data_IF_881242145315
#
_entry.id   IF_881242145315
#
_cell.length_a   1.000
_cell.length_b   1.000
_cell.length_c   1.000
_cell.angle_alpha   90.00
_cell.angle_beta   90.00
_cell.angle_gamma   90.00
#
_symmetry.space_group_name_H-M   'P 1'
#
loop_
_entity.id
_entity.type
_entity.pdbx_description
1 polymer ?
#
# COMPACT_ATOMS: atom_id res chain seq x y z
N UNK A 1 -27.46 -0.89 7.06
CA UNK A 1 -26.04 -0.60 6.47
C UNK A 1 -26.27 0.37 5.40
N UNK A 2 -26.35 -0.38 3.90
CA UNK A 2 -26.46 0.63 2.56
C UNK A 2 -27.35 2.00 2.78
N UNK A 3 -28.36 2.00 3.08
CA UNK A 3 -29.25 3.35 3.35
C UNK A 3 -27.90 4.35 3.84
N UNK A 4 -27.68 4.37 5.15
CA UNK A 4 -27.23 5.06 5.92
C UNK A 4 -25.91 5.07 5.56
N UNK A 5 -25.13 4.08 4.75
CA UNK A 5 -23.91 4.02 4.36
C UNK A 5 -23.28 4.85 3.40
N UNK A 6 -24.75 4.78 2.29
CA UNK A 6 -24.74 5.85 0.96
C UNK A 6 -24.12 7.45 1.38
N UNK A 7 -25.10 7.63 2.89
CA UNK A 7 -24.87 9.20 3.19
C UNK A 7 -23.40 9.61 3.50
N UNK A 8 -22.85 8.17 4.28
CA UNK A 8 -21.53 8.62 4.74
C UNK A 8 -20.52 8.21 4.09
N UNK A 9 -20.68 7.75 3.27
CA UNK A 9 -19.90 7.40 1.69
C UNK A 9 -19.76 9.13 1.27
N UNK A 10 -20.82 9.26 0.88
CA UNK A 10 -20.79 10.99 0.45
C UNK A 10 -19.75 12.42 0.87
N UNK A 11 -20.26 12.31 2.56
CA UNK A 11 -19.12 12.81 3.09
C UNK A 11 -17.43 12.18 2.83
N UNK A 12 -17.37 10.68 2.85
CA UNK A 12 -16.17 10.27 2.39
C UNK A 12 -15.47 10.58 1.65
N UNK A 13 -16.17 11.38 0.07
CA UNK A 13 -15.92 11.57 -0.89
C UNK A 13 -15.37 10.57 -1.53
N UNK A 14 -16.55 9.07 -1.46
CA UNK A 14 -16.15 7.79 -1.99
C UNK A 14 -16.38 8.11 -3.49
N UNK A 15 -15.36 7.40 -4.21
CA UNK A 15 -15.79 7.38 -5.78
C UNK A 15 -15.18 5.86 -6.15
N UNK A 16 -15.90 4.93 -7.11
CA UNK A 16 -15.28 4.05 -7.58
C UNK A 16 -14.17 4.50 -9.09
N UNK A 17 -13.78 5.94 -9.07
CA UNK A 17 -13.29 6.52 -10.23
C UNK A 17 -12.15 7.24 -9.15
N UNK A 18 -11.19 8.14 -10.02
CA UNK A 18 -10.21 8.66 -9.51
C UNK A 18 -10.30 10.87 -9.15
N UNK A 19 -11.02 10.87 -10.32
CA UNK A 19 -11.49 11.62 -10.73
C UNK A 19 -10.73 12.54 -12.07
N UNK A 20 -10.36 14.00 -11.99
CA UNK A 20 -10.23 14.30 -13.07
C UNK A 20 -10.56 14.02 -14.40
N UNK A 21 -9.82 14.49 -15.70
CA UNK A 21 -10.49 14.54 -16.87
C UNK A 21 -10.06 12.33 -17.46
N UNK A 22 -9.20 12.08 -16.87
CA UNK A 22 -8.75 10.53 -17.39
C UNK A 22 -9.51 9.77 -16.27
N UNK A 23 -9.76 9.95 -15.34
CA UNK A 23 -11.28 9.65 -14.56
C UNK A 23 -11.02 7.35 -14.03
N UNK A 24 -9.84 7.19 -14.74
CA UNK A 24 -9.67 5.51 -14.20
C UNK A 24 -10.06 5.59 -13.13
N UNK A 25 -10.64 3.63 -13.29
CA UNK A 25 -11.23 3.32 -12.06
C UNK A 25 -10.20 2.69 -10.82
N UNK A 26 -10.91 2.66 -9.61
CA UNK A 26 -10.01 2.62 -8.29
C UNK A 26 -10.25 0.71 -8.05
N UNK A 27 -9.58 -0.09 -8.55
CA UNK A 27 -10.17 -1.60 -8.57
C UNK A 27 -10.08 -2.14 -7.43
N UNK A 28 -9.87 -1.43 -5.87
CA UNK A 28 -9.36 -2.08 -4.50
C UNK A 28 -10.46 -1.40 -3.83
N UNK A 29 -11.11 0.12 -4.15
CA UNK A 29 -11.92 1.50 -3.50
C UNK A 29 -12.82 0.59 -2.69
N UNK A 30 -13.60 -0.36 -3.28
CA UNK A 30 -14.75 -0.69 -3.07
C UNK A 30 -14.46 -2.03 -1.22
N UNK A 31 -13.25 -1.83 -0.78
CA UNK A 31 -13.56 -2.38 0.44
C UNK A 31 -13.84 -1.73 1.26
N UNK A 32 -13.51 -0.16 0.68
CA UNK A 32 -13.68 1.04 2.25
C UNK A 32 -15.52 0.90 1.96
N UNK A 33 -15.93 0.89 1.03
CA UNK A 33 -17.08 0.91 0.73
C UNK A 33 -18.10 -0.18 1.62
N UNK A 34 -17.56 -1.28 1.43
CA UNK A 34 -17.83 -2.64 2.19
C UNK A 34 -17.98 -2.48 3.79
N UNK A 35 -16.59 -2.42 3.42
CA UNK A 35 -16.36 -1.56 5.34
C UNK A 35 -17.47 -0.75 6.37
N UNK A 36 -17.82 0.37 5.49
CA UNK A 36 -18.36 1.23 5.80
C UNK A 36 -19.74 0.42 5.80
N UNK A 37 -20.23 0.08 4.88
CA UNK A 37 -21.97 -0.73 5.09
C UNK A 37 -21.72 -1.74 6.28
N UNK A 38 -20.67 -2.21 6.58
CA UNK A 38 -20.97 -3.62 7.88
C UNK A 38 -20.78 -2.81 9.06
N UNK A 39 -19.89 -1.72 8.95
CA UNK A 39 -19.72 -0.99 10.16
C UNK A 39 -21.09 -0.51 10.65
N UNK A 40 -21.91 0.34 9.54
CA UNK A 40 -23.55 0.47 10.04
C UNK A 40 -24.37 -0.74 10.53
N UNK A 41 -23.97 -1.72 9.80
CA UNK A 41 -24.52 -3.13 9.81
C UNK A 41 -24.64 -4.09 11.43
N UNK A 42 -23.01 -3.91 11.67
CA UNK A 42 -23.12 -4.10 13.23
C UNK A 42 -22.88 -3.06 14.49
N UNK A 43 -23.79 -1.69 14.08
CA UNK A 43 -23.95 -0.81 14.70
C UNK A 43 -22.92 -0.30 15.72
N UNK A 44 -21.53 -0.22 15.03
CA UNK A 44 -20.45 0.17 15.85
C UNK A 44 -20.37 1.80 16.07
N UNK A 45 -20.14 1.33 17.27
CA UNK A 45 -20.14 2.73 18.52
C UNK A 45 -19.05 3.81 17.16
N UNK A 46 -19.62 5.04 17.88
CA UNK A 46 -19.36 5.99 16.69
C UNK A 46 -17.85 6.73 16.64
N UNK A 47 -17.48 6.29 18.33
CA UNK A 47 -16.29 6.46 18.74
C UNK A 47 -15.13 5.78 17.88
N UNK A 48 -15.29 4.13 17.90
CA UNK A 48 -14.55 2.97 17.21
C UNK A 48 -15.08 3.36 15.63
N UNK A 49 -15.73 3.94 15.31
CA UNK A 49 -15.76 4.30 13.94
C UNK A 49 -15.18 5.69 13.32
N UNK A 50 -14.85 6.27 14.05
CA UNK A 50 -14.11 7.42 14.25
C UNK A 50 -12.57 7.23 14.24
N UNK A 51 -12.13 6.29 15.20
CA UNK A 51 -11.03 5.91 15.42
C UNK A 51 -10.45 5.20 14.40
N UNK A 52 -11.46 4.01 13.84
CA UNK A 52 -10.53 3.32 12.91
C UNK A 52 -10.49 4.07 11.42
N UNK A 53 -11.30 4.86 11.05
CA UNK A 53 -11.43 5.86 9.84
C UNK A 53 -10.11 7.25 10.01
N UNK A 54 -10.02 7.95 11.32
CA UNK A 54 -8.65 8.43 11.33
C UNK A 54 -7.65 7.88 11.57
N UNK A 55 -7.30 6.63 12.32
CA UNK A 55 -5.76 6.16 12.50
C UNK A 55 -5.95 4.64 12.65
N UNK A 56 -6.95 4.06 12.04
CA UNK A 56 -6.81 2.46 12.19
C UNK A 56 -5.63 1.44 12.00
N UNK A 57 -4.76 2.12 11.08
CA UNK A 57 -3.69 1.75 10.69
C UNK A 57 -2.45 2.14 11.56
N UNK A 58 -2.34 2.90 12.82
CA UNK A 58 -1.83 3.46 13.62
C UNK A 58 -1.79 2.35 15.13
N UNK A 59 -3.74 2.28 14.99
CA UNK A 59 -3.63 0.81 16.55
C UNK A 59 -2.82 -0.20 16.40
N UNK A 60 -2.69 -0.25 17.70
CA UNK A 60 -1.60 -1.42 18.37
C UNK A 60 -2.07 -3.01 17.28
N UNK A 61 -0.86 -3.43 16.57
CA UNK A 61 -1.78 -4.74 16.22
C UNK A 61 -2.79 -4.57 15.29
N UNK A 62 -2.98 -3.81 14.04
CA UNK A 62 -4.21 -3.27 13.19
C UNK A 62 -4.80 -4.43 12.57
N UNK A 63 -5.98 -4.39 12.22
CA UNK A 63 -6.60 -6.03 12.58
C UNK A 63 -6.91 -5.39 10.37
N UNK A 64 -6.91 -6.19 9.73
CA UNK A 64 -7.18 -5.96 8.40
C UNK A 64 -8.29 -4.78 8.17
N UNK A 65 -9.68 -5.33 8.95
CA UNK A 65 -10.57 -4.13 8.76
C UNK A 65 -10.36 -2.85 9.25
N UNK A 66 -9.53 -2.55 10.48
CA UNK A 66 -9.14 -1.38 10.76
C UNK A 66 -8.02 -0.42 9.25
N UNK A 67 -7.32 -1.26 9.17
CA UNK A 67 -6.26 -0.89 8.11
C UNK A 67 -7.06 -0.26 6.91
N UNK A 68 -8.15 -0.85 6.75
CA UNK A 68 -9.25 -0.78 5.30
C UNK A 68 -9.84 0.62 6.08
N UNK A 69 -10.86 0.48 6.93
CA UNK A 69 -11.11 1.95 7.45
C UNK A 69 -10.44 3.14 7.38
N UNK A 70 -9.05 3.59 7.38
CA UNK A 70 -8.25 4.31 7.19
C UNK A 70 -7.74 4.81 6.09
N UNK A 71 -8.64 4.04 4.77
CA UNK A 71 -8.92 4.26 3.33
C UNK A 71 -9.64 5.85 3.30
N UNK A 72 -10.71 6.26 4.21
CA UNK A 72 -11.30 7.52 4.45
C UNK A 72 -10.21 8.83 4.01
N UNK A 73 -8.78 8.48 4.18
CA UNK A 73 -7.62 9.70 3.71
C UNK A 73 -7.17 9.55 2.52
N UNK A 74 -8.23 8.21 1.83
CA UNK A 74 -7.39 7.76 0.22
C UNK A 74 -8.15 8.27 -0.77
N UNK A 75 -9.72 8.95 -0.41
CA UNK A 75 -10.48 9.14 -1.21
C UNK A 75 -10.50 10.44 -2.13
N UNK A 76 -8.98 10.96 -1.44
CA UNK A 76 -8.57 12.74 -2.62
C UNK A 76 -8.31 12.27 -3.90
N UNK A 77 -8.77 12.82 -4.64
CA UNK A 77 -8.57 12.46 -6.66
C UNK A 77 -7.21 12.25 -6.50
N UNK A 78 -6.73 11.74 -7.63
CA UNK A 78 -5.42 11.96 -8.35
C UNK A 78 -5.20 11.92 -10.07
N UNK A 79 -4.08 13.15 -10.48
CA UNK A 79 -4.52 12.70 -11.35
C UNK A 79 -2.79 12.75 -12.56
N UNK A 80 -3.20 11.21 -12.77
CA UNK A 80 -2.21 10.35 -13.80
C UNK A 80 -2.29 11.10 -15.18
N UNK A 81 -2.64 12.26 -15.84
CA UNK A 81 -2.74 12.70 -16.75
C UNK A 81 -1.46 13.44 -17.24
N UNK A 82 -0.63 13.28 -18.82
CA UNK A 82 0.48 13.84 -19.06
C UNK A 82 0.31 15.49 -19.07
N UNK A 83 1.42 15.72 -17.95
CA UNK A 83 1.51 17.24 -18.25
C UNK A 83 1.19 17.62 -16.63
N UNK A 84 0.66 16.93 -15.96
CA UNK A 84 0.26 17.41 -14.39
C UNK A 84 1.72 17.45 -13.87
N UNK A 85 1.60 18.55 -12.61
CA UNK A 85 2.65 18.81 -11.55
C UNK A 85 2.77 17.80 -10.91
N UNK A 86 2.94 16.58 -10.05
CA UNK A 86 3.10 15.77 -8.52
C UNK A 86 3.01 16.37 -7.55
N UNK A 87 3.64 17.51 -7.68
CA UNK A 87 3.18 18.47 -6.06
C UNK A 87 2.57 18.90 -6.35
N UNK A 88 1.80 19.33 -7.05
CA UNK A 88 0.64 20.40 -7.20
C UNK A 88 -0.68 19.34 -6.62
N UNK A 89 -0.82 18.19 -7.28
CA UNK A 89 -1.36 16.95 -6.82
C UNK A 89 -1.39 16.87 -5.24
N UNK A 90 -0.12 16.07 -5.16
CA UNK A 90 0.30 16.24 -3.64
C UNK A 90 -0.04 17.23 -2.85
N UNK A 91 0.07 18.46 -3.37
CA UNK A 91 -0.42 19.73 -1.69
C UNK A 91 -1.82 19.53 -2.14
N UNK A 92 -2.90 19.30 -3.29
CA UNK A 92 -4.14 19.61 -3.25
C UNK A 92 -4.94 17.93 -2.24
N UNK A 93 -4.09 17.01 -2.49
CA UNK A 93 -4.83 15.47 -1.97
C UNK A 93 -4.67 16.08 -0.21
N UNK A 94 -3.33 16.71 0.29
CA UNK A 94 -3.21 17.21 1.91
C UNK A 94 -3.81 17.79 2.52
N UNK A 95 -4.17 19.03 1.62
CA UNK A 95 -4.74 19.71 1.48
C UNK A 95 -6.38 19.70 2.16
N UNK A 96 -7.19 18.96 1.34
CA UNK A 96 -8.11 18.09 1.11
C UNK A 96 -8.62 17.18 2.15
N UNK A 97 -7.08 16.35 3.06
CA UNK A 97 -7.62 15.48 3.76
C UNK A 97 -7.87 16.56 5.25
N UNK A 98 -7.00 17.53 5.31
CA UNK A 98 -7.17 18.48 6.45
C UNK A 98 -8.56 19.12 6.59
N UNK A 99 -9.13 19.62 5.49
CA UNK A 99 -10.41 19.91 5.00
C UNK A 99 -11.58 18.85 5.42
N UNK A 100 -11.82 18.05 4.49
CA UNK A 100 -12.86 17.15 4.76
C UNK A 100 -13.28 16.28 6.21
N UNK A 101 -11.71 15.80 7.11
CA UNK A 101 -11.52 15.84 8.29
C UNK A 101 -12.20 16.71 9.45
N UNK A 102 -12.15 18.46 9.05
CA UNK A 102 -12.50 19.36 10.12
C UNK A 102 -14.27 19.54 9.20
N UNK A 103 -14.14 19.11 8.35
CA UNK A 103 -15.54 18.93 7.99
C UNK A 103 -16.77 17.83 8.09
N UNK A 104 -16.25 16.97 8.03
CA UNK A 104 -16.83 15.61 8.65
C UNK A 104 -17.23 15.72 9.89
N UNK A 105 -16.09 15.60 10.93
CA UNK A 105 -16.42 15.68 12.38
C UNK A 105 -16.46 17.20 13.05
N UNK A 106 -15.86 18.27 12.67
CA UNK A 106 -16.38 19.40 13.41
C UNK A 106 -17.36 20.09 12.87
N UNK A 107 -17.89 19.74 11.80
CA UNK A 107 -18.90 20.45 10.97
C UNK A 107 -18.63 21.50 10.28
N UNK A 108 -17.24 21.82 10.04
CA UNK A 108 -16.93 23.44 10.25
C UNK A 108 -16.53 23.84 8.40
N UNK A 109 -16.87 24.72 8.15
CA UNK A 109 -16.03 24.93 6.46
C UNK A 109 -14.48 25.29 6.31
N UNK A 110 -13.75 24.26 6.83
CA UNK A 110 -12.34 24.56 7.26
C UNK A 110 -11.30 25.12 6.11
N UNK A 111 -12.05 24.91 4.76
CA UNK A 111 -11.29 25.15 3.13
C UNK A 111 -11.14 26.69 3.43
N UNK A 112 -12.11 27.12 3.63
CA UNK A 112 -11.70 28.64 4.17
C UNK A 112 -11.03 29.39 4.51
N UNK A 113 -10.49 28.76 5.11
CA UNK A 113 -9.78 28.89 6.21
C UNK A 113 -8.10 29.53 5.27
N UNK A 114 -8.39 28.42 3.66
CA UNK A 114 -7.06 28.52 3.02
C UNK A 114 -6.49 29.66 2.58
N UNK A 115 -6.81 30.96 2.37
CA UNK A 115 -7.05 32.06 1.93
C UNK A 115 -6.43 32.83 2.77
N UNK A 116 -7.30 32.95 3.81
CA UNK A 116 -8.05 34.18 4.85
C UNK A 116 -8.49 33.28 5.76
N UNK A 117 -8.02 34.06 7.18
CA UNK A 117 -8.70 33.90 8.97
C UNK A 117 -10.19 33.75 8.21
N UNK A 118 -10.73 31.81 8.77
CA UNK A 118 -12.11 32.11 8.72
C UNK A 118 -13.35 33.00 8.61
N UNK A 119 -14.28 33.09 8.07
CA UNK A 119 -14.93 34.35 8.46
C UNK A 119 -16.29 34.50 9.82
N UNK A 120 -16.64 33.24 10.12
CA UNK A 120 -17.46 33.17 10.62
C UNK A 120 -16.27 32.23 12.49
N UNK A 121 -15.84 31.30 12.00
CA UNK A 121 -15.18 30.62 13.18
C UNK A 121 -13.86 31.11 13.68
N UNK A 122 -13.46 30.98 14.81
CA UNK A 122 -12.50 31.57 15.40
C UNK A 122 -11.43 30.76 14.79
N UNK A 123 -10.75 30.26 13.13
CA UNK A 123 -9.97 29.21 12.84
C UNK A 123 -8.76 30.72 11.76
N UNK A 124 -7.62 30.35 12.68
CA UNK A 124 -7.10 31.93 11.55
C UNK A 124 -6.11 30.85 10.50
N UNK A 125 -6.19 31.65 9.75
CA UNK A 125 -5.32 30.59 8.40
C UNK A 125 -3.70 30.29 8.66
N UNK A 126 -3.14 30.44 10.17
CA UNK A 126 -1.96 29.76 10.61
C UNK A 126 -2.41 28.28 10.89
N UNK A 127 -3.48 28.33 11.80
CA UNK A 127 -3.72 27.02 12.15
C UNK A 127 -4.48 25.93 11.24
N UNK A 128 -5.12 26.76 9.96
CA UNK A 128 -5.33 25.77 8.50
C UNK A 128 -3.84 25.33 8.44
N UNK A 129 -2.93 25.90 7.93
CA UNK A 129 -1.45 25.57 7.45
C UNK A 129 -0.61 24.59 8.35
N UNK A 130 -1.38 24.78 9.91
CA UNK A 130 -0.73 24.02 11.05
C UNK A 130 -1.66 22.81 11.06
N UNK A 131 -2.92 22.51 10.77
CA UNK A 131 -3.52 21.14 10.77
C UNK A 131 -2.42 20.58 9.28
N UNK A 132 -2.95 21.56 8.16
CA UNK A 132 -2.55 20.88 6.98
C UNK A 132 -1.36 20.52 6.56
N UNK A 133 0.19 20.65 7.72
CA UNK A 133 0.93 20.38 8.28
C UNK A 133 1.28 18.59 8.94
N UNK A 134 -0.12 18.50 9.88
CA UNK A 134 -0.20 17.18 10.60
C UNK A 134 -0.85 15.74 8.93
N UNK A 135 -1.47 16.65 7.98
CA UNK A 135 -1.22 15.36 7.06
C UNK A 135 -0.50 15.43 5.90
N UNK A 136 0.35 15.97 6.16
CA UNK A 136 1.54 16.30 5.06
C UNK A 136 2.52 15.01 5.57
N UNK A 137 2.52 14.03 5.91
CA UNK A 137 3.33 12.95 6.25
C UNK A 137 2.83 11.78 5.30
N UNK A 138 2.73 12.03 4.25
CA UNK A 138 2.16 10.75 3.33
C UNK A 138 2.95 10.95 2.29
N UNK A 139 3.46 9.73 1.67
CA UNK A 139 4.00 9.91 0.32
C UNK A 139 2.78 10.05 -0.96
N UNK A 140 1.94 10.67 -1.14
CA UNK A 140 1.08 10.69 -2.13
C UNK A 140 1.53 11.35 -3.51
N UNK A 141 2.26 10.72 -4.26
CA UNK A 141 2.33 11.04 -6.05
C UNK A 141 1.36 10.57 -7.11
N UNK A 142 1.52 11.24 -8.08
CA UNK A 142 0.64 10.77 -9.24
C UNK A 142 1.24 9.89 -10.02
N UNK A 143 0.77 8.68 -9.48
CA UNK A 143 1.20 7.22 -10.04
C UNK A 143 0.21 6.68 -10.35
N UNK A 144 0.17 5.95 -11.83
CA UNK A 144 -1.20 5.22 -11.81
C UNK A 144 -0.92 3.32 -10.92
N UNK A 145 -0.72 3.78 -10.19
CA UNK A 145 -0.87 2.28 -9.38
C UNK A 145 -1.04 2.63 -8.01
N UNK A 146 -1.53 3.66 -7.38
CA UNK A 146 -2.25 3.53 -5.78
C UNK A 146 -1.72 3.14 -4.93
N UNK A 147 0.02 3.75 -4.91
CA UNK A 147 0.42 3.51 -4.09
C UNK A 147 0.77 4.21 -3.10
N UNK A 148 1.31 3.77 -1.26
CA UNK A 148 1.08 2.44 -1.24
C UNK A 148 0.19 1.37 -1.28
N UNK A 149 0.23 0.03 -1.68
CA UNK A 149 -1.37 -0.46 -1.33
C UNK A 149 -0.66 -1.87 0.06
N UNK A 150 -1.78 -2.55 0.30
CA UNK A 150 -1.66 -3.55 0.98
C UNK A 150 -2.52 -5.00 0.38
N UNK A 151 -2.11 -6.22 0.87
CA UNK A 151 -3.15 -7.37 0.38
C UNK A 151 -4.33 -6.89 1.38
N UNK A 152 -5.20 -6.70 0.86
CA UNK A 152 -6.60 -6.98 1.08
C UNK A 152 -7.52 -8.45 0.66
N UNK A 153 -7.49 -9.61 0.76
CA UNK A 153 -8.07 -10.81 0.08
C UNK A 153 -9.28 -10.97 1.19
N UNK A 154 -10.15 -11.67 0.66
CA UNK A 154 -11.68 -11.67 0.62
C UNK A 154 -11.68 -12.69 2.11
N UNK A 155 -12.52 -13.32 2.03
CA UNK A 155 -12.56 -14.83 3.46
C UNK A 155 -12.50 -15.80 2.02
N UNK A 156 -12.59 -15.49 0.93
CA UNK A 156 -13.08 -16.86 0.00
C UNK A 156 -11.71 -16.92 -0.45
N UNK A 157 -10.96 -15.59 -0.95
CA UNK A 157 -9.53 -15.38 -1.20
C UNK A 157 -8.80 -15.98 -0.05
N UNK A 158 -9.11 -15.70 1.22
CA UNK A 158 -8.22 -16.63 2.02
C UNK A 158 -8.30 -18.12 3.04
N UNK A 159 -9.66 -18.62 2.30
CA UNK A 159 -9.98 -20.01 2.18
C UNK A 159 -8.99 -20.94 0.54
N UNK A 160 -9.25 -20.09 -0.29
CA UNK A 160 -8.65 -20.63 -1.94
C UNK A 160 -6.92 -20.59 -1.38
N UNK A 161 -6.46 -19.43 -1.13
CA UNK A 161 -4.92 -19.15 -0.80
C UNK A 161 -4.64 -20.44 0.62
N UNK A 162 -4.93 -20.61 1.53
CA UNK A 162 -4.98 -21.87 2.28
C UNK A 162 -5.17 -23.34 1.93
N UNK A 163 -5.60 -23.35 1.17
CA UNK A 163 -5.45 -24.80 0.35
C UNK A 163 -4.06 -24.60 -1.02
N UNK A 164 -3.73 -23.32 -1.68
CA UNK A 164 -2.93 -23.02 -2.53
C UNK A 164 -1.14 -23.39 -1.31
N UNK A 165 -1.58 -22.57 -0.26
CA UNK A 165 -0.60 -22.61 1.16
C UNK A 165 -0.09 -24.48 1.36
N UNK A 166 -0.94 -24.88 1.59
CA UNK A 166 -1.11 -26.69 1.97
C UNK A 166 -0.11 -27.26 0.63
N UNK A 167 -0.89 -27.06 -0.76
CA UNK A 167 0.06 -27.60 -2.07
C UNK A 167 1.54 -26.96 -2.03
N UNK A 168 1.63 -26.37 -1.95
CA UNK A 168 2.84 -25.29 -1.95
C UNK A 168 4.08 -26.01 -0.95
N UNK A 169 2.87 -26.37 0.42
CA UNK A 169 4.37 -26.30 1.44
C UNK A 169 4.68 -27.86 0.93
N UNK A 170 4.16 -28.77 0.40
CA UNK A 170 3.91 -30.54 0.24
C UNK A 170 4.83 -30.27 -0.98
N UNK A 171 4.43 -29.48 -2.17
CA UNK A 171 5.44 -29.21 -3.33
C UNK A 171 7.19 -28.88 -2.52
N UNK A 172 7.13 -28.20 -1.56
CA UNK A 172 8.33 -27.60 -0.96
C UNK A 172 9.04 -28.73 -0.10
N UNK A 173 8.15 -29.95 0.43
CA UNK A 173 8.66 -30.37 0.93
C UNK A 173 9.31 -31.74 -0.15
N UNK A 174 8.91 -31.81 -1.07
CA UNK A 174 9.38 -32.47 -1.95
C UNK A 174 10.18 -32.52 -3.01
N UNK A 175 10.66 -31.09 -2.89
CA UNK A 175 11.51 -30.34 -3.29
C UNK A 175 12.84 -30.54 -2.87
N UNK A 176 12.36 -29.97 -1.18
CA UNK A 176 13.81 -30.47 -0.33
C UNK A 176 14.14 -32.36 -0.27
N UNK A 177 13.22 -33.20 -0.25
CA UNK A 177 13.53 -34.30 -0.23
C UNK A 177 14.83 -34.50 -1.42
N UNK A 178 15.58 -35.43 -1.37
CA UNK A 178 16.64 -35.44 -1.83
C UNK A 178 16.47 -36.97 -2.09
N UNK A 179 15.74 -37.67 -3.42
CA UNK A 179 15.80 -39.00 -3.70
C UNK A 179 16.90 -39.57 -4.40
N UNK A 180 17.20 -41.00 -4.28
CA UNK A 180 18.16 -41.54 -5.25
C UNK A 180 18.37 -41.34 -6.73
N UNK A 181 17.15 -41.28 -7.06
CA UNK A 181 17.03 -40.80 -8.71
C UNK A 181 17.71 -39.36 -8.90
N UNK A 182 17.57 -38.58 -7.68
CA UNK A 182 17.98 -37.43 -7.80
C UNK A 182 19.41 -36.96 -8.04
N UNK A 183 20.03 -37.77 -6.65
CA UNK A 183 21.40 -38.07 -6.53
C UNK A 183 22.28 -38.38 -7.84
N UNK A 184 21.15 -39.68 -8.88
CA UNK A 184 21.96 -40.34 -9.64
C UNK A 184 22.02 -39.45 -10.94
N UNK A 185 20.77 -38.96 -11.08
CA UNK A 185 20.68 -37.31 -12.05
C UNK A 185 21.44 -36.04 -12.03
N UNK A 186 21.58 -36.05 -10.61
CA UNK A 186 22.73 -35.07 -10.33
C UNK A 186 24.44 -35.48 -10.33
N UNK A 187 24.58 -36.44 -10.29
CA UNK A 187 25.80 -37.32 -10.52
C UNK A 187 26.46 -37.00 -12.03
N UNK A 188 25.04 -37.67 -12.88
CA UNK A 188 25.18 -37.64 -13.95
C UNK A 188 25.58 -36.44 -14.90
N UNK A 189 24.53 -35.27 -14.21
CA UNK A 189 24.48 -34.10 -14.78
C UNK A 189 26.34 -33.45 -14.61
N UNK A 190 26.91 -33.76 -13.63
CA UNK A 190 28.05 -33.11 -12.71
C UNK A 190 29.43 -34.27 -13.72
N UNK A 191 28.96 -35.13 -14.45
CA UNK A 191 30.07 -35.70 -15.26
C UNK A 191 29.99 -35.39 -16.66
N UNK A 192 28.63 -34.87 -17.01
CA UNK A 192 28.67 -34.01 -18.18
C UNK A 192 29.37 -32.57 -17.86
N UNK A 193 29.72 -31.94 -17.08
CA UNK A 193 30.33 -30.59 -16.85
C UNK A 193 31.91 -30.56 -16.94
N UNK A 194 32.27 -32.02 -16.14
CA UNK A 194 33.73 -31.78 -16.48
C UNK A 194 34.37 -32.58 -17.66
N UNK A 195 33.17 -32.95 -18.82
CA UNK A 195 33.15 -33.41 -20.23
C UNK A 195 33.21 -31.30 -20.92
N UNK A 196 32.82 -30.71 -20.10
CA UNK A 196 32.78 -29.03 -21.18
C UNK A 196 34.21 -28.15 -20.17
N UNK A 197 34.91 -28.66 -19.25
CA UNK A 197 35.58 -28.02 -18.60
C UNK A 197 37.29 -28.32 -19.02
N UNK A 198 38.04 -28.06 -20.07
CA UNK A 198 39.85 -27.83 -20.15
C UNK A 198 40.16 -27.08 -19.71
N UNK A 199 39.75 -26.82 -18.46
CA UNK A 199 40.12 -25.87 -17.56
C UNK A 199 41.49 -26.72 -16.59
N UNK A 200 42.65 -26.79 -16.82
CA UNK A 200 43.88 -26.73 -16.10
C UNK A 200 44.03 -25.84 -15.27
N UNK A 201 43.80 -26.52 -13.92
CA UNK A 201 43.96 -25.71 -12.87
C UNK A 201 45.60 -24.82 -12.59
N UNK A 202 46.13 -23.91 -12.97
CA UNK A 202 47.49 -23.65 -13.02
C UNK A 202 47.99 -23.37 -11.93
N UNK A 203 48.90 -24.13 -11.83
CA UNK A 203 49.38 -24.65 -10.44
C UNK A 203 50.43 -23.75 -9.86
N UNK A 204 50.35 -22.63 -8.99
CA UNK A 204 51.02 -21.60 -8.26
C UNK A 204 52.40 -21.63 -8.23
N UNK A 205 53.09 -21.21 -9.02
CA UNK A 205 54.33 -21.43 -8.86
C UNK A 205 55.18 -20.55 -7.73
N UNK A 206 55.66 -20.89 -7.20
CA UNK A 206 56.65 -19.94 -6.14
C UNK A 206 57.44 -19.26 -7.02
N UNK A 207 57.20 -17.59 -7.01
CA UNK A 207 57.42 -16.78 -7.29
C UNK A 207 58.97 -17.21 -6.19
N UNK A 208 59.96 -17.14 -7.16
CA UNK A 208 61.63 -16.51 -6.42
C UNK A 208 61.90 -15.18 -6.19
N UNK A 209 61.02 -13.86 -6.53
CA UNK A 209 60.94 -12.71 -6.80
C UNK A 209 60.07 -12.02 -5.24
N UNK A 210 60.56 -11.82 -4.74
CA UNK A 210 59.94 -11.04 -3.53
C UNK A 210 59.18 -9.52 -4.10
N UNK A 211 57.80 -9.36 -4.41
CA UNK A 211 57.05 -8.59 -4.37
C UNK A 211 56.16 -8.31 -5.69
N UNK A 212 56.18 -9.29 -6.75
CA UNK A 212 55.04 -9.62 -7.79
C UNK A 212 54.55 -10.36 -7.93
N UNK A 213 53.59 -10.30 -8.19
CA UNK A 213 52.68 -11.60 -8.81
C UNK A 213 52.40 -11.59 -10.13
N UNK A 214 52.73 -12.26 -11.11
CA UNK A 214 52.37 -12.18 -12.79
C UNK A 214 51.41 -12.80 -12.46
N UNK A 215 50.05 -13.14 -13.81
CA UNK A 215 49.24 -14.31 -14.06
C UNK A 215 49.35 -14.31 -15.22
N UNK A 216 50.02 -15.75 -15.41
CA UNK A 216 49.70 -16.30 -16.67
C UNK A 216 49.00 -17.55 -16.81
#
# INVERSE_FOLDING_TARGET
GERFGRMWLDLARYADSRGFGSDPLRPHIWRYRDWVIEAFNKNKPFDQFTIEQIAGDLLPNPTLEQRIATAFHRNTMTNTEGGTDDEEFRVAAVKDRAEVTMQVWMGLTFGCAQCHNHKYDPLSQKEYYQLTSFFNQTADYDQPDERPTMPAPTVEMLAANAKIDQEVAGLKQKLEETTPELEAAQKEWEATLRLLTDWQGLGIQKSEREGVWEVV
#
